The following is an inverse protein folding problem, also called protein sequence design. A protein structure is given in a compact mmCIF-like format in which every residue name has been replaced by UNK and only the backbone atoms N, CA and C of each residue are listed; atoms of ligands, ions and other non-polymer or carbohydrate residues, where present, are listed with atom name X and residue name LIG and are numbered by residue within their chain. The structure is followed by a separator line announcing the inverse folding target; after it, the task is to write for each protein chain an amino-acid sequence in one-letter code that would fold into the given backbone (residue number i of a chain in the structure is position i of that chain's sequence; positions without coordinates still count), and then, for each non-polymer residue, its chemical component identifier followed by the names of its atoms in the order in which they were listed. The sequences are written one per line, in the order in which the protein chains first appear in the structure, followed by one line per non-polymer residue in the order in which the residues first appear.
data_IF_711927668236
#
_entry.id   IF_711927668236
#
_cell.length_a   1.000
_cell.length_b   1.000
_cell.length_c   1.000
_cell.angle_alpha   90.00
_cell.angle_beta   90.00
_cell.angle_gamma   90.00
#
_symmetry.space_group_name_H-M   'P 1'
#
loop_
_entity.id
_entity.type
_entity.pdbx_description
1 polymer ?
#
# COMPACT_ATOMS: atom_id res chain seq x y z
N UNK A 1 9.47 25.06 6.33
CA UNK A 1 7.87 25.50 5.89
C UNK A 1 6.92 24.16 6.58
N UNK A 2 6.46 24.46 7.56
CA UNK A 2 6.04 23.27 8.34
C UNK A 2 4.36 23.18 7.73
N UNK A 3 4.02 21.40 7.00
CA UNK A 3 2.71 20.82 7.13
C UNK A 3 2.02 21.07 8.73
N UNK A 4 2.65 21.93 9.50
CA UNK A 4 1.97 21.43 10.40
C UNK A 4 1.11 23.53 10.58
N UNK A 5 0.91 24.24 9.86
CA UNK A 5 0.56 25.68 10.12
C UNK A 5 -0.92 25.53 9.10
N UNK A 6 -1.29 24.59 8.65
CA UNK A 6 -2.87 24.35 7.84
C UNK A 6 -4.02 23.95 8.54
N UNK A 7 -3.73 23.54 9.85
CA UNK A 7 -4.34 22.65 10.70
C UNK A 7 -4.68 23.04 12.20
N UNK A 8 -5.88 23.89 12.29
CA UNK A 8 -6.61 24.07 13.67
C UNK A 8 -7.34 22.74 13.44
N UNK A 9 -6.22 21.77 14.23
CA UNK A 9 -6.87 20.67 13.96
C UNK A 9 -7.66 19.75 14.77
N UNK A 10 -8.04 20.54 15.87
CA UNK A 10 -8.58 19.61 17.47
C UNK A 10 -10.06 19.86 17.18
N UNK A 11 -10.47 20.93 16.68
CA UNK A 11 -12.33 21.21 16.78
C UNK A 11 -12.92 20.06 15.71
N UNK A 12 -12.67 20.37 14.38
CA UNK A 12 -12.67 19.68 13.34
C UNK A 12 -13.03 18.36 13.33
N UNK A 13 -11.65 17.53 14.11
CA UNK A 13 -11.73 16.19 13.61
C UNK A 13 -12.66 15.59 14.56
N UNK A 14 -12.89 16.14 15.86
CA UNK A 14 -13.80 15.06 16.53
C UNK A 14 -15.54 15.36 16.18
N UNK A 15 -15.69 16.40 16.23
CA UNK A 15 -17.05 16.48 15.47
C UNK A 15 -17.40 16.03 14.08
N UNK A 16 -17.01 16.12 13.28
CA UNK A 16 -17.02 15.44 12.08
C UNK A 16 -17.18 13.92 12.12
N UNK A 17 -16.09 13.30 12.46
CA UNK A 17 -15.90 11.80 12.43
C UNK A 17 -17.00 11.58 13.08
N UNK A 18 -17.34 11.79 14.31
CA UNK A 18 -18.61 11.27 15.23
C UNK A 18 -19.79 11.47 14.71
N UNK A 19 -20.55 12.47 13.38
CA UNK A 19 -21.61 12.79 12.80
C UNK A 19 -21.52 11.24 11.37
N UNK A 20 -20.54 11.67 11.19
CA UNK A 20 -20.57 10.52 9.78
C UNK A 20 -20.68 9.27 10.18
N UNK A 21 -19.95 8.80 11.37
CA UNK A 21 -20.32 7.91 12.19
C UNK A 21 -21.88 7.30 12.51
N UNK A 22 -22.33 8.67 13.04
CA UNK A 22 -23.94 8.47 13.19
C UNK A 22 -24.84 8.12 12.00
N UNK A 23 -24.72 9.13 10.56
CA UNK A 23 -25.02 9.31 9.29
C UNK A 23 -25.17 7.46 8.73
N UNK A 24 -23.83 7.15 8.88
CA UNK A 24 -23.51 5.54 8.32
C UNK A 24 -24.49 4.75 8.80
N UNK A 25 -24.57 4.79 10.53
CA UNK A 25 -26.00 4.17 10.98
C UNK A 25 -27.13 4.64 10.90
N UNK A 26 -27.49 5.53 10.43
CA UNK A 26 -28.77 5.89 10.33
C UNK A 26 -29.82 6.11 8.73
N UNK A 27 -28.72 5.30 7.51
CA UNK A 27 -29.12 5.30 6.40
C UNK A 27 -29.48 6.27 5.58
N UNK A 28 -28.73 7.42 6.35
CA UNK A 28 -28.86 8.86 5.71
C UNK A 28 -27.69 9.45 4.41
N UNK A 29 -27.87 9.74 3.46
CA UNK A 29 -26.96 10.20 2.22
C UNK A 29 -25.83 10.88 3.18
N UNK A 30 -24.46 10.63 2.25
CA UNK A 30 -23.82 11.62 2.98
C UNK A 30 -23.62 12.93 2.45
N UNK A 31 -24.18 14.44 2.98
CA UNK A 31 -23.67 15.40 2.65
C UNK A 31 -22.70 15.62 1.61
N UNK A 32 -21.95 16.05 0.81
CA UNK A 32 -21.18 16.35 -0.05
C UNK A 32 -19.97 17.31 0.50
N UNK A 33 -20.73 18.42 1.46
CA UNK A 33 -19.75 19.22 2.58
C UNK A 33 -18.56 17.91 3.35
N UNK A 34 -19.29 16.44 3.58
CA UNK A 34 -18.79 15.79 4.61
C UNK A 34 -17.70 15.04 3.64
N UNK A 35 -17.98 14.71 2.89
CA UNK A 35 -17.46 13.59 2.39
C UNK A 35 -15.48 14.11 1.62
N UNK A 36 -15.42 14.98 1.74
CA UNK A 36 -13.77 15.27 1.78
C UNK A 36 -13.77 14.97 3.22
N UNK A 37 -13.72 14.97 4.59
CA UNK A 37 -13.56 14.90 6.00
C UNK A 37 -13.69 13.22 6.00
N UNK A 38 -14.72 12.60 5.26
CA UNK A 38 -14.62 10.92 5.92
C UNK A 38 -13.43 10.94 4.61
N UNK A 39 -13.19 11.28 3.76
CA UNK A 39 -11.54 10.96 2.58
C UNK A 39 -10.85 10.81 3.54
N UNK A 40 -10.56 12.17 4.30
CA UNK A 40 -8.98 12.55 4.76
C UNK A 40 -8.91 11.46 6.43
N UNK A 41 -10.17 11.23 6.88
CA UNK A 41 -10.13 10.55 7.62
C UNK A 41 -9.86 8.73 7.59
N UNK A 42 -10.26 8.58 6.48
CA UNK A 42 -9.60 7.18 5.66
C UNK A 42 -8.35 7.03 5.34
N UNK A 43 -7.96 8.22 5.12
CA UNK A 43 -6.66 7.84 4.59
C UNK A 43 -5.92 8.30 6.42
N UNK A 44 -5.69 8.74 6.84
CA UNK A 44 -5.33 8.52 8.38
C UNK A 44 -5.66 7.43 9.10
N UNK A 45 -6.74 6.88 9.06
CA UNK A 45 -6.69 5.60 10.11
C UNK A 45 -5.84 4.65 8.84
N UNK A 46 -5.73 4.63 7.65
CA UNK A 46 -4.84 4.06 6.63
C UNK A 46 -3.51 4.42 7.00
N UNK A 47 -2.90 5.17 7.40
CA UNK A 47 -1.71 5.55 7.51
C UNK A 47 -1.00 4.93 9.02
N UNK A 48 -2.22 5.24 9.64
CA UNK A 48 -1.89 4.94 11.10
C UNK A 48 -1.88 3.42 11.17
N UNK A 49 -2.78 2.97 11.01
CA UNK A 49 -2.98 1.21 10.27
C UNK A 49 -1.57 0.77 9.91
N UNK A 50 -0.37 1.46 9.11
CA UNK A 50 0.84 1.16 8.36
C UNK A 50 1.59 1.60 9.15
N UNK A 51 1.61 2.40 9.96
CA UNK A 51 2.47 3.02 11.09
C UNK A 51 2.71 1.71 12.00
N UNK A 52 1.53 1.38 12.44
CA UNK A 52 1.31 0.67 13.62
C UNK A 52 1.98 -1.11 13.63
N UNK A 53 3.41 -0.93 13.81
CA UNK A 53 4.39 -2.48 13.98
C UNK A 53 4.18 -3.12 15.04
N UNK A 54 4.72 -3.81 15.61
CA UNK A 54 5.04 -4.56 16.47
C UNK A 54 6.45 -5.08 16.97
N UNK A 55 6.83 -5.75 15.38
CA UNK A 55 7.86 -6.25 15.60
C UNK A 55 9.33 -4.98 15.46
N UNK A 56 10.05 -5.64 16.17
CA UNK A 56 11.93 -4.75 16.02
C UNK A 56 12.39 -5.15 15.38
N UNK A 57 12.47 -6.28 14.78
CA UNK A 57 13.90 -6.83 14.26
C UNK A 57 12.73 -7.46 13.00
N UNK A 58 13.51 -7.47 12.07
CA UNK A 58 13.31 -8.59 10.44
C UNK A 58 12.38 -9.95 10.87
N UNK A 59 13.46 -10.40 11.52
CA UNK A 59 13.03 -12.18 11.84
C UNK A 59 11.84 -12.13 12.42
N UNK A 60 11.18 -10.79 13.42
CA UNK A 60 10.10 -10.98 14.14
C UNK A 60 8.78 -10.38 13.13
N UNK A 61 9.20 -9.81 11.90
CA UNK A 61 8.30 -8.98 11.63
C UNK A 61 7.49 -10.57 10.17
N UNK A 62 6.58 -10.34 9.59
CA UNK A 62 5.51 -10.75 8.73
C UNK A 62 6.81 -10.80 7.14
N UNK A 63 6.92 -11.79 6.76
CA UNK A 63 6.25 -13.35 6.61
C UNK A 63 7.17 -14.13 7.48
N UNK A 64 8.30 -14.20 8.20
CA UNK A 64 8.83 -14.64 9.39
C UNK A 64 8.60 -15.13 10.31
N UNK A 65 7.97 -14.37 10.50
CA UNK A 65 7.06 -14.56 12.35
C UNK A 65 6.35 -15.71 12.15
N UNK A 66 6.52 -16.61 13.01
CA UNK A 66 6.13 -17.88 13.18
C UNK A 66 4.85 -17.72 14.33
N UNK A 67 4.35 -16.72 14.71
CA UNK A 67 3.28 -16.19 15.77
C UNK A 67 1.92 -16.43 14.99
N UNK A 68 2.00 -16.51 13.94
CA UNK A 68 0.67 -17.16 13.64
C UNK A 68 0.53 -18.41 13.33
N UNK A 69 1.23 -19.27 14.30
CA UNK A 69 0.79 -20.50 14.66
C UNK A 69 -0.26 -20.98 15.41
N UNK A 70 -0.86 -19.73 16.01
CA UNK A 70 -2.28 -19.90 16.47
C UNK A 70 -3.66 -19.41 15.91
N UNK A 71 -3.31 -18.89 14.55
CA UNK A 71 -4.05 -19.12 13.40
C UNK A 71 -4.69 -17.68 12.50
N UNK A 72 -4.10 -16.71 13.28
CA UNK A 72 -4.66 -14.99 12.68
C UNK A 72 -3.90 -14.74 12.12
N UNK A 73 -2.77 -15.30 10.82
CA UNK A 73 -2.41 -14.56 9.70
C UNK A 73 -2.90 -13.06 9.30
N UNK A 74 -4.12 -13.14 9.94
CA UNK A 74 -5.05 -12.08 9.56
C UNK A 74 -4.86 -10.41 9.80
N UNK A 75 -3.99 -10.87 11.59
CA UNK A 75 -3.49 -9.70 12.16
C UNK A 75 -2.58 -8.81 11.26
N UNK A 76 -1.76 -9.49 10.81
CA UNK A 76 -0.18 -9.00 10.27
C UNK A 76 -0.14 -8.37 9.00
N UNK A 77 -1.46 -8.68 8.18
CA UNK A 77 -1.89 -8.43 7.18
C UNK A 77 -3.12 -7.33 7.16
N UNK A 78 -3.53 -6.70 8.51
CA UNK A 78 -4.83 -5.97 8.81
C UNK A 78 -4.44 -4.69 8.13
N UNK A 79 -3.37 -4.44 8.07
CA UNK A 79 -3.15 -3.04 7.38
C UNK A 79 -3.38 -2.83 6.18
N UNK A 80 -2.64 -4.34 5.05
CA UNK A 80 -3.64 -4.03 3.76
C UNK A 80 -5.38 -4.33 3.62
N UNK A 81 -5.88 -4.54 5.01
CA UNK A 81 -7.28 -5.17 4.93
C UNK A 81 -7.79 -3.60 5.37
N UNK A 82 -7.13 -2.79 6.07
CA UNK A 82 -8.00 -1.77 6.00
C UNK A 82 -7.27 -0.33 4.65
N UNK A 83 -6.70 -0.78 4.21
CA UNK A 83 -6.33 -0.19 2.77
C UNK A 83 -7.31 -0.52 2.10
N UNK A 84 -7.71 -1.88 1.98
CA UNK A 84 -8.88 -1.98 0.96
C UNK A 84 -10.27 -2.06 1.84
N UNK A 85 -10.49 -1.43 3.17
CA UNK A 85 -11.71 -0.68 3.38
C UNK A 85 -11.70 0.79 2.78
N UNK A 86 -10.41 1.36 2.02
CA UNK A 86 -10.44 2.89 2.19
C UNK A 86 -11.13 3.12 0.29
N UNK A 87 -11.15 2.14 -0.50
CA UNK A 87 -11.70 1.79 -1.83
C UNK A 87 -12.77 1.70 -1.91
N UNK A 88 -13.46 1.15 -0.35
CA UNK A 88 -15.24 1.78 -0.56
C UNK A 88 -15.11 3.55 -0.20
N UNK A 89 -14.58 3.65 0.49
CA UNK A 89 -14.45 5.23 1.22
C UNK A 89 -14.50 6.32 -0.04
N UNK A 90 -13.63 5.67 -1.12
CA UNK A 90 -13.24 6.56 -1.67
C UNK A 90 -14.30 6.99 -2.98
N UNK A 91 -14.97 5.49 -3.17
CA UNK A 91 -15.91 5.42 -4.26
C UNK A 91 -17.19 6.40 -3.26
N UNK A 92 -17.42 6.45 -2.49
CA UNK A 92 -18.48 6.86 -1.75
C UNK A 92 -18.27 8.43 -1.41
N UNK A 93 -16.58 8.96 -1.00
CA UNK A 93 -16.22 10.11 -0.99
C UNK A 93 -16.16 10.65 -2.65
N UNK A 94 -16.19 10.31 -3.57
CA UNK A 94 -15.94 10.65 -5.18
C UNK A 94 -15.15 11.85 -5.58
N UNK A 95 -13.90 11.28 -4.67
CA UNK A 95 -13.07 12.68 -4.49
C UNK A 95 -13.19 13.22 -6.49
N UNK A 96 -12.58 12.12 -7.03
CA UNK A 96 -12.67 12.16 -8.67
C UNK A 96 -13.86 13.05 -9.12
N UNK A 97 -15.13 12.54 -9.60
CA UNK A 97 -16.31 12.54 -9.76
C UNK A 97 -16.65 14.44 -9.25
N UNK A 98 -16.30 14.63 -7.92
CA UNK A 98 -16.42 16.41 -7.03
C UNK A 98 -15.20 17.40 -7.58
N UNK A 99 -15.53 18.03 -8.50
CA UNK A 99 -14.50 18.96 -8.91
C UNK A 99 -14.68 20.15 -7.41
N UNK A 100 -15.25 20.27 -7.01
CA UNK A 100 -15.13 21.08 -5.56
C UNK A 100 -14.91 20.00 -4.80
N UNK A 101 -14.37 18.90 -4.40
CA UNK A 101 -13.28 18.12 -3.69
C UNK A 101 -12.12 18.69 -3.92
N UNK A 102 -11.68 19.01 -2.27
CA UNK A 102 -10.12 19.86 -2.30
C UNK A 102 -8.77 18.17 -2.10
N UNK A 103 -9.26 17.24 -2.96
CA UNK A 103 -8.57 16.17 -3.47
C UNK A 103 -8.57 15.74 -4.63
N UNK A 104 -9.58 15.84 -5.19
CA UNK A 104 -9.30 16.29 -7.40
C UNK A 104 -8.23 16.33 -7.51
N UNK A 105 -8.17 17.73 -7.51
CA UNK A 105 -6.20 17.43 -8.34
C UNK A 105 -5.25 16.16 -7.92
N UNK A 106 -5.48 15.70 -6.70
CA UNK A 106 -4.33 14.95 -6.12
C UNK A 106 -5.26 13.40 -6.41
N UNK A 107 -6.46 12.72 -6.58
CA UNK A 107 -7.26 11.86 -7.39
C UNK A 107 -6.83 11.79 -8.65
N UNK A 108 -6.82 12.70 -9.45
CA UNK A 108 -6.43 12.71 -10.83
C UNK A 108 -4.84 12.11 -10.91
N UNK A 109 -3.86 13.03 -9.90
CA UNK A 109 -2.42 12.61 -10.44
C UNK A 109 -2.26 10.70 -10.07
N UNK A 110 -2.79 10.32 -8.67
CA UNK A 110 -3.08 9.40 -8.69
C UNK A 110 -3.27 8.28 -8.95
N UNK A 111 -4.00 8.67 -10.01
CA UNK A 111 -4.98 7.36 -10.92
C UNK A 111 -4.33 7.20 -12.02
N UNK A 112 -3.72 8.18 -12.95
CA UNK A 112 -3.20 8.35 -13.92
C UNK A 112 -1.80 7.88 -14.00
N UNK A 113 -1.76 6.42 -14.35
CA UNK A 113 -0.44 5.38 -14.84
C UNK A 113 -0.88 5.45 -16.47
N UNK A 114 0.76 5.51 -16.46
CA UNK A 114 0.93 5.04 -18.23
C UNK A 114 0.80 2.97 -18.06
N UNK A 115 -0.13 3.01 -19.26
CA UNK A 115 -0.09 1.69 -19.16
C UNK A 115 0.90 0.69 -19.56
N UNK A 116 1.31 -0.50 -18.76
CA UNK A 116 2.71 -0.74 -18.91
C UNK A 116 2.76 -1.58 -19.92
N UNK A 117 3.17 -2.17 -20.94
CA UNK A 117 3.52 -3.04 -21.81
C UNK A 117 4.53 -3.98 -21.41
N UNK A 118 3.89 -5.16 -21.06
CA UNK A 118 4.48 -6.58 -20.54
C UNK A 118 5.53 -7.08 -21.40
N UNK A 119 5.76 -7.22 -22.12
CA UNK A 119 6.47 -6.97 -23.35
C UNK A 119 7.78 -6.03 -23.17
N UNK A 120 7.72 -5.36 -22.65
CA UNK A 120 8.50 -4.11 -22.19
C UNK A 120 9.35 -3.82 -20.69
N UNK A 121 8.62 -4.72 -19.65
CA UNK A 121 9.10 -5.00 -18.55
C UNK A 121 10.53 -5.23 -18.19
N UNK A 122 11.66 -4.92 -17.53
CA UNK A 122 12.73 -5.73 -17.29
C UNK A 122 12.42 -7.27 -17.37
N UNK A 123 13.48 -7.40 -17.65
CA UNK A 123 13.76 -8.69 -18.39
C UNK A 123 13.81 -9.65 -16.59
N UNK A 124 14.32 -9.30 -15.41
CA UNK A 124 13.89 -10.09 -13.75
C UNK A 124 12.69 -9.87 -13.82
N UNK A 125 11.90 -9.70 -14.51
CA UNK A 125 10.18 -9.32 -14.31
C UNK A 125 9.81 -10.03 -14.98
N UNK A 126 9.87 -10.27 -16.18
CA UNK A 126 9.00 -11.46 -17.49
C UNK A 126 9.95 -12.74 -16.94
N UNK A 127 11.20 -12.86 -16.81
CA UNK A 127 12.09 -14.03 -16.22
C UNK A 127 10.98 -14.36 -14.99
N UNK A 128 10.51 -13.61 -14.11
CA UNK A 128 10.41 -14.28 -12.79
C UNK A 128 8.80 -14.65 -13.00
N UNK A 129 7.89 -14.53 -14.15
CA UNK A 129 6.93 -15.13 -14.61
C UNK A 129 5.45 -13.98 -13.65
N UNK A 130 6.37 -12.36 -13.73
CA UNK A 130 5.16 -11.77 -13.08
C UNK A 130 4.07 -11.82 -13.95
N UNK A 131 4.06 -11.55 -15.36
CA UNK A 131 3.06 -11.17 -16.32
C UNK A 131 2.31 -12.42 -16.77
N UNK A 132 2.63 -13.84 -16.25
CA UNK A 132 1.75 -15.40 -16.75
C UNK A 132 0.63 -14.84 -16.05
N UNK A 133 -0.02 -14.26 -14.65
CA UNK A 133 -1.11 -14.17 -14.08
C UNK A 133 -1.89 -12.69 -13.72
N UNK A 134 -3.27 -13.03 -14.32
CA UNK A 134 -4.12 -11.90 -14.43
C UNK A 134 -3.64 -11.38 -12.89
N UNK A 135 -3.54 -11.77 -12.03
CA UNK A 135 -3.58 -11.98 -10.29
C UNK A 135 -2.26 -10.65 -10.05
N UNK A 136 -1.25 -10.87 -10.55
CA UNK A 136 0.06 -10.37 -10.75
C UNK A 136 0.15 -9.17 -10.91
N UNK A 137 -0.54 -9.05 -12.47
CA UNK A 137 -0.59 -7.80 -13.56
C UNK A 137 -0.51 -6.83 -12.91
N UNK A 138 -1.55 -6.11 -12.01
CA UNK A 138 -1.96 -5.14 -11.83
C UNK A 138 -0.70 -4.32 -10.45
N UNK A 139 -0.48 -5.35 -9.73
CA UNK A 139 0.73 -5.24 -8.48
C UNK A 139 2.29 -4.92 -9.43
N UNK A 140 1.98 -5.69 -10.03
CA UNK A 140 3.70 -5.40 -11.05
C UNK A 140 3.56 -4.50 -11.90
N UNK A 141 2.54 -4.58 -12.56
CA UNK A 141 2.62 -2.94 -13.94
C UNK A 141 2.89 -2.19 -12.95
N UNK A 142 2.53 -2.16 -11.74
CA UNK A 142 2.43 -0.49 -11.11
C UNK A 142 3.84 -0.17 -10.37
N UNK A 143 4.41 -1.46 -9.71
CA UNK A 143 5.83 -1.88 -9.33
C UNK A 143 7.00 -1.20 -10.35
N UNK A 144 6.23 -1.57 -11.62
CA UNK A 144 7.28 -1.64 -12.74
C UNK A 144 7.46 0.24 -13.31
N UNK A 145 6.38 0.38 -13.07
CA UNK A 145 6.33 2.07 -13.31
C UNK A 145 6.75 2.97 -12.10
N UNK A 146 6.85 2.72 -10.94
CA UNK A 146 7.56 3.02 -9.84
C UNK A 146 9.16 3.33 -9.61
N UNK A 147 9.44 2.13 -10.18
CA UNK A 147 10.53 2.02 -10.79
C UNK A 147 11.71 2.88 -11.47
N UNK A 148 10.54 3.10 -12.59
CA UNK A 148 11.21 4.61 -13.32
C UNK A 148 11.15 5.84 -12.98
N UNK A 149 10.62 5.76 -11.49
CA UNK A 149 10.52 6.97 -10.61
C UNK A 149 10.88 7.10 -9.60
N UNK A 150 11.47 8.52 -9.31
CA UNK A 150 11.98 8.84 -7.43
C UNK A 150 11.03 9.00 -6.77
N UNK A 151 11.23 8.03 -5.85
CA UNK A 151 10.39 8.73 -4.75
C UNK A 151 10.61 9.71 -4.31
N UNK A 152 9.84 10.79 -3.57
CA UNK A 152 10.10 12.44 -3.18
C UNK A 152 8.98 12.40 -2.55
N UNK A 153 9.05 13.81 -1.94
CA UNK A 153 8.10 14.26 -1.36
C UNK A 153 6.80 14.82 -2.24
N UNK A 154 7.07 14.75 -3.91
CA UNK A 154 5.95 15.18 -4.42
C UNK A 154 5.33 14.14 -5.02
N UNK A 155 6.06 12.76 -5.41
CA UNK A 155 5.73 11.66 -5.84
C UNK A 155 5.23 10.76 -4.80
N UNK A 156 5.30 10.73 -3.39
CA UNK A 156 4.76 9.96 -2.49
C UNK A 156 3.49 9.29 -2.57
N UNK A 157 2.45 9.96 -3.35
CA UNK A 157 1.07 9.75 -3.36
C UNK A 157 1.13 8.67 -4.17
N UNK A 158 1.78 8.57 -5.23
CA UNK A 158 1.91 8.16 -6.71
C UNK A 158 2.49 6.87 -6.15
N UNK A 159 3.02 6.81 -5.31
CA UNK A 159 4.04 5.55 -4.46
C UNK A 159 2.95 4.40 -3.90
N UNK A 160 1.96 5.76 -2.88
CA UNK A 160 1.01 5.04 -1.74
C UNK A 160 -0.24 4.32 -2.98
N UNK A 161 -0.15 4.54 -4.23
CA UNK A 161 -1.40 4.18 -5.05
C UNK A 161 -1.72 2.59 -5.48
N UNK A 162 -0.13 2.07 -5.03
CA UNK A 162 0.56 0.67 -5.43
C UNK A 162 -0.93 -0.28 -4.45
N UNK A 163 -1.13 0.67 -3.23
CA UNK A 163 -2.18 0.24 -2.39
C UNK A 163 -3.62 -0.23 -3.08
N UNK A 164 -3.87 0.57 -4.02
CA UNK A 164 -5.00 0.55 -5.02
C UNK A 164 -5.01 -0.91 -5.97
N UNK A 165 -3.65 -0.96 -5.86
CA UNK A 165 -3.52 -2.32 -7.16
C UNK A 165 -4.06 -3.70 -6.28
N UNK A 166 -3.56 -3.60 -5.05
CA UNK A 166 -3.60 -4.94 -4.12
C UNK A 166 -5.33 -5.64 -4.05
N UNK A 167 -5.24 -6.35 -5.24
CA UNK A 167 -6.96 -7.22 -5.26
C UNK A 167 -7.33 -8.13 -3.73
N UNK A 168 -8.25 -8.72 -3.65
CA UNK A 168 -8.69 -9.83 -2.52
C UNK A 168 -8.14 -10.61 -3.11
N UNK A 169 -7.75 -11.18 -4.06
CA UNK A 169 -6.64 -11.98 -4.63
C UNK A 169 -5.21 -12.37 -5.07
N UNK A 170 -5.44 -11.13 -5.01
CA UNK A 170 -3.54 -10.74 -4.65
C UNK A 170 -3.48 -10.68 -3.27
N UNK A 171 -3.94 -10.48 -2.79
CA UNK A 171 -3.90 -10.46 -0.82
C UNK A 171 -4.24 -11.79 -0.52
N UNK A 172 -4.87 -12.91 -0.89
CA UNK A 172 -5.08 -14.07 -0.83
C UNK A 172 -3.76 -14.84 -0.88
N UNK A 173 -2.68 -14.49 -2.25
CA UNK A 173 -1.78 -15.01 -2.45
C UNK A 173 -0.47 -14.24 -1.31
N UNK A 174 -0.61 -13.12 -1.06
CA UNK A 174 0.40 -12.80 0.00
C UNK A 174 -0.09 -13.40 0.77
N UNK A 175 -1.16 -13.98 1.72
CA UNK A 175 -1.74 -14.57 3.26
C UNK A 175 -0.93 -16.21 2.58
N UNK A 176 -1.28 -16.61 1.09
CA UNK A 176 0.16 -18.04 1.10
C UNK A 176 1.11 -18.19 1.42
N UNK A 177 1.80 -16.72 1.26
CA UNK A 177 3.35 -16.64 0.77
C UNK A 177 4.14 -17.02 -0.38
N UNK A 178 2.90 -16.41 -1.30
CA UNK A 178 3.23 -16.59 -2.20
C UNK A 178 4.55 -16.16 -3.11
N UNK A 179 5.98 -16.76 -3.54
CA UNK A 179 6.85 -15.97 -3.74
C UNK A 179 7.05 -14.57 -4.71
N UNK A 180 5.69 -14.58 -5.83
CA UNK A 180 6.14 -13.63 -6.77
C UNK A 180 5.14 -12.76 -5.76
N UNK A 181 4.18 -12.84 -5.62
CA UNK A 181 3.17 -11.83 -4.90
C UNK A 181 3.73 -11.22 -3.70
N UNK A 182 5.21 -11.99 -2.84
CA UNK A 182 6.44 -11.51 -1.76
C UNK A 182 7.05 -10.50 -2.48
N UNK A 183 7.99 -10.90 -3.93
CA UNK A 183 8.78 -10.54 -4.42
C UNK A 183 7.99 -9.09 -4.78
N UNK A 184 6.65 -8.80 -5.56
CA UNK A 184 6.17 -7.82 -5.71
C UNK A 184 6.34 -6.59 -4.56
N UNK A 185 5.89 -7.23 -3.43
CA UNK A 185 5.65 -6.53 -2.16
C UNK A 185 7.22 -6.03 -1.68
N UNK A 186 8.06 -6.82 -1.54
CA UNK A 186 8.87 -6.39 -1.12
C UNK A 186 9.71 -5.21 -2.33
N UNK A 187 9.57 -5.57 -3.65
CA UNK A 187 10.07 -4.48 -4.62
C UNK A 187 9.28 -2.63 -4.11
N UNK A 188 8.07 -3.11 -3.92
CA UNK A 188 7.29 -1.98 -3.73
C UNK A 188 8.12 -0.88 -2.33
N UNK A 189 8.21 -2.28 -1.22
CA UNK A 189 8.55 -1.92 -0.13
C UNK A 189 10.11 -1.08 -0.32
N UNK A 190 10.95 -1.83 -0.75
CA UNK A 190 12.27 -1.24 -1.31
C UNK A 190 12.36 0.51 -2.19
N UNK A 191 11.35 0.50 -2.74
CA UNK A 191 11.51 1.54 -3.55
C UNK A 191 10.93 2.94 -2.42
N UNK A 192 9.88 2.46 -1.74
CA UNK A 192 9.14 3.38 -0.86
C UNK A 192 10.21 4.17 0.11
N UNK A 193 10.89 3.39 0.07
CA UNK A 193 12.07 3.41 1.14
C UNK A 193 12.90 4.37 1.10
N UNK A 194 12.88 4.75 -0.53
CA UNK A 194 13.93 6.01 -1.11
C UNK A 194 13.41 7.46 -0.21
N UNK A 195 12.54 7.50 -0.05
CA UNK A 195 11.96 8.92 0.80
C UNK A 195 11.30 8.01 2.38
N UNK A 196 12.59 9.34 3.43
CA UNK A 196 12.50 8.57 4.61
C UNK A 196 11.50 9.07 4.59
N UNK A 197 9.98 8.62 5.08
CA UNK A 197 8.79 9.02 5.58
C UNK A 197 8.94 8.20 6.98
N UNK A 198 8.84 8.78 8.13
CA UNK A 198 8.89 8.64 9.77
C UNK A 198 7.62 7.11 9.57
N UNK A 199 6.33 7.82 9.47
CA UNK A 199 5.68 6.27 9.40
C UNK A 199 5.54 5.52 8.77
N UNK A 200 6.39 5.41 7.38
CA UNK A 200 6.55 4.05 6.50
C UNK A 200 7.90 3.56 6.90
N UNK A 201 8.80 3.85 6.96
CA UNK A 201 10.01 3.25 6.62
C UNK A 201 10.06 2.16 7.38
N UNK A 202 9.84 1.84 8.91
CA UNK A 202 10.36 1.05 9.67
C UNK A 202 8.99 -0.26 8.97
N UNK A 203 7.85 -0.09 8.81
CA UNK A 203 7.18 -1.58 7.88
C UNK A 203 7.91 -1.81 6.74
N UNK A 204 8.45 -0.60 5.85
CA UNK A 204 8.68 -0.79 5.19
C UNK A 204 10.34 -1.75 4.81
N UNK A 205 10.98 -1.29 5.85
CA UNK A 205 12.32 -2.06 6.16
C UNK A 205 12.00 -3.40 6.90
N UNK A 206 11.77 -3.35 7.97
CA UNK A 206 11.28 -4.65 7.87
C UNK A 206 11.01 -5.42 7.92
N UNK A 207 9.56 -5.65 7.02
CA UNK A 207 8.81 -6.59 6.41
C UNK A 207 9.55 -6.89 5.23
N UNK A 208 10.24 -5.71 4.19
CA UNK A 208 10.65 -6.09 3.01
C UNK A 208 12.27 -7.23 3.53
N UNK A 209 12.86 -6.94 4.52
CA UNK A 209 14.07 -7.28 5.13
C UNK A 209 13.67 -8.97 5.03
N UNK A 210 12.60 -8.92 5.98
CA UNK A 210 11.64 -10.22 6.46
C UNK A 210 11.60 -11.45 4.86
N UNK A 211 10.66 -10.45 4.21
CA UNK A 211 10.49 -10.79 3.02
C UNK A 211 11.22 -11.64 1.83
N UNK A 212 12.83 -10.49 1.57
CA UNK A 212 13.88 -11.40 0.93
C UNK A 212 14.71 -12.37 1.88
N UNK A 213 14.58 -12.39 3.53
CA UNK A 213 15.22 -13.28 3.82
C UNK A 213 14.79 -14.91 3.62
N UNK A 214 13.02 -14.58 3.76
CA UNK A 214 11.95 -15.78 3.47
C UNK A 214 12.17 -16.45 1.90
N UNK A 215 12.33 -15.46 0.71
CA UNK A 215 12.24 -15.87 0.03
C UNK A 215 13.41 -16.70 -0.69
N UNK A 216 14.89 -16.01 0.05
CA UNK A 216 16.27 -16.93 -0.01
C UNK A 216 15.67 -18.03 0.78
N UNK A 217 15.34 -17.82 1.94
CA UNK A 217 15.51 -19.37 2.20
C UNK A 217 14.73 -20.88 1.91
N UNK A 218 13.32 -19.97 0.98
CA UNK A 218 12.54 -21.17 0.93
C UNK A 218 12.40 -21.53 -0.70
N UNK A 219 12.83 -20.22 -1.72
CA UNK A 219 12.88 -20.62 -3.38
C UNK A 219 14.11 -19.75 -3.61
N UNK A 220 15.32 -20.25 -2.85
CA UNK A 220 16.54 -19.96 -3.34
C UNK A 220 17.48 -20.78 -4.75
N UNK A 221 16.11 -21.85 -5.14
CA UNK A 221 16.27 -22.41 -5.94
C UNK A 221 15.51 -21.65 -7.84
N UNK A 222 15.12 -20.75 -7.19
CA UNK A 222 14.62 -19.79 -8.25
C UNK A 222 15.21 -18.54 -8.59
N UNK A 223 16.45 -18.72 -9.59
CA UNK A 223 17.67 -17.82 -9.86
C UNK A 223 16.77 -16.63 -10.77
N UNK A 224 15.53 -16.39 -11.04
CA UNK A 224 15.11 -15.32 -11.42
C UNK A 224 14.45 -14.44 -10.78
N UNK A 225 13.52 -14.98 -9.54
CA UNK A 225 13.42 -14.38 -8.17
C UNK A 225 14.55 -14.10 -7.84
N UNK A 226 15.53 -14.66 -7.30
CA UNK A 226 16.73 -14.19 -6.19
C UNK A 226 17.45 -13.01 -7.27
N UNK A 227 17.29 -12.62 -8.52
CA UNK A 227 17.51 -11.64 -9.32
C UNK A 227 16.90 -10.51 -8.80
N UNK A 228 15.55 -10.78 -8.73
CA UNK A 228 14.62 -9.76 -8.54
C UNK A 228 14.74 -8.89 -7.34
N UNK A 229 14.98 -10.10 -5.87
CA UNK A 229 14.93 -9.20 -5.29
C UNK A 229 16.38 -9.24 -4.35
N UNK A 230 17.11 -8.62 -5.14
CA UNK A 230 18.47 -8.18 -5.03
C UNK A 230 18.30 -6.53 -4.80
N UNK A 231 17.63 -6.33 -5.68
CA UNK A 231 17.14 -4.85 -5.05
C UNK A 231 16.36 -4.27 -4.19
N UNK A 232 15.39 -5.21 -3.52
CA UNK A 232 14.93 -5.13 -2.23
C UNK A 232 15.72 -5.23 -0.86
N UNK A 233 17.24 -5.78 -1.31
CA UNK A 233 17.96 -6.28 -0.22
C UNK A 233 19.09 -5.06 0.26
N UNK A 234 18.24 -3.73 -0.29
CA UNK A 234 19.52 -2.72 0.11
C UNK A 234 19.00 -1.86 1.21
N UNK A 235 17.65 -2.21 1.45
CA UNK A 235 16.88 -1.42 2.31
C UNK A 235 16.95 -2.29 4.04
#
# INVERSE_FOLDING_TARGET
MDLLHLFDTKTVYTLGASRTVWIYKSELPIRNQDKDSLWATAVLLGASAFYRMDAHTALEAWPLTTSSSDGDDDADLAWLAMSEGKKSVWKLADVQGRRDSVFHATAEETNTWPAVDWELLPGEFQAAGLGASAVYRPAAAMVANLMRERCDRDSLLRFLSFLGCITPEFKRLLRAKDARALAILAMWYAKICEYEQWWIQRRARLEGQATCIYLETYYSHDAALMRLIEYPKII
#
